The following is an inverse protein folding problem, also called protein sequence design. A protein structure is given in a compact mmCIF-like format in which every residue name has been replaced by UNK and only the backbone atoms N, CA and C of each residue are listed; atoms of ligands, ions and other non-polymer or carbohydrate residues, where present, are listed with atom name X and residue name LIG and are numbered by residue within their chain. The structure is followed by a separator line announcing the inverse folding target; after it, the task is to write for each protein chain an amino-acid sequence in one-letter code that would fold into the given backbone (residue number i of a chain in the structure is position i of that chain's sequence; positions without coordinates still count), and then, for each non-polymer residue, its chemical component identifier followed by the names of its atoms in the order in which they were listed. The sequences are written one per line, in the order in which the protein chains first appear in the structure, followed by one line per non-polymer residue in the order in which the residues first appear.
data_IF_876674682774
#
_entry.id   IF_876674682774
#
_cell.length_a   1.000
_cell.length_b   1.000
_cell.length_c   1.000
_cell.angle_alpha   90.00
_cell.angle_beta   90.00
_cell.angle_gamma   90.00
#
_symmetry.space_group_name_H-M   'P 1'
#
loop_
_entity.id
_entity.type
_entity.pdbx_description
1 polymer ?
#
# COMPACT_ATOMS: atom_id res chain seq x y z
N UNK A 1 20.27 47.51 -12.50
CA UNK A 1 18.90 46.98 -11.85
C UNK A 1 18.53 45.61 -12.41
N UNK A 2 19.13 44.30 -11.69
CA UNK A 2 19.40 42.81 -12.42
C UNK A 2 17.95 42.62 -11.76
N UNK A 3 16.99 42.15 -12.70
CA UNK A 3 15.49 41.82 -12.64
C UNK A 3 15.83 39.81 -12.02
N UNK A 4 15.27 40.11 -10.98
CA UNK A 4 15.70 38.23 -10.78
C UNK A 4 14.54 37.87 -11.11
N UNK A 5 14.33 37.44 -12.25
CA UNK A 5 13.22 36.38 -12.88
C UNK A 5 12.48 35.30 -11.69
N UNK A 6 11.95 35.68 -11.50
CA UNK A 6 11.25 34.72 -10.15
C UNK A 6 11.19 32.84 -11.37
N UNK A 7 11.93 32.13 -11.34
CA UNK A 7 11.63 31.09 -11.66
C UNK A 7 10.45 30.10 -11.43
N UNK A 8 8.95 30.64 -12.05
CA UNK A 8 8.24 29.88 -11.59
C UNK A 8 8.41 28.18 -11.59
N UNK A 9 8.28 27.81 -10.54
CA UNK A 9 8.93 25.85 -10.96
C UNK A 9 7.08 25.63 -11.22
N UNK A 10 7.20 24.92 -12.39
CA UNK A 10 5.93 24.05 -12.68
C UNK A 10 6.11 22.73 -12.27
N UNK A 11 4.74 22.60 -10.90
CA UNK A 11 4.93 21.61 -10.51
C UNK A 11 4.55 20.34 -11.52
N UNK A 12 5.77 19.15 -10.98
CA UNK A 12 5.66 18.16 -12.37
C UNK A 12 4.42 17.28 -12.14
N UNK A 13 4.01 16.86 -13.99
CA UNK A 13 2.57 16.18 -13.68
C UNK A 13 2.23 15.09 -13.28
N UNK A 14 1.53 14.67 -13.05
CA UNK A 14 1.06 13.07 -12.49
C UNK A 14 2.61 12.05 -13.07
N UNK A 15 2.28 11.79 -14.24
CA UNK A 15 3.18 10.85 -14.77
C UNK A 15 4.74 11.21 -14.69
N UNK A 16 5.14 12.69 -14.34
CA UNK A 16 6.60 12.91 -14.62
C UNK A 16 6.96 12.12 -12.67
N UNK A 17 5.88 12.65 -11.71
CA UNK A 17 6.02 12.20 -10.39
C UNK A 17 5.81 10.39 -10.28
N UNK A 18 5.19 9.79 -11.16
CA UNK A 18 5.38 8.42 -11.32
C UNK A 18 6.82 7.97 -11.77
N UNK A 19 6.95 7.97 -12.83
CA UNK A 19 8.44 7.93 -13.44
C UNK A 19 9.08 8.69 -12.69
N UNK A 20 9.28 9.20 -11.65
CA UNK A 20 10.15 9.73 -10.92
C UNK A 20 10.25 8.74 -9.80
N UNK A 21 9.58 8.72 -9.25
CA UNK A 21 9.57 7.55 -7.97
C UNK A 21 9.68 5.59 -8.80
N UNK A 22 9.36 5.34 -9.75
CA UNK A 22 10.02 4.30 -10.85
C UNK A 22 11.26 4.42 -10.82
N UNK A 23 11.85 5.31 -10.98
CA UNK A 23 13.52 5.15 -11.58
C UNK A 23 14.04 5.23 -9.84
N UNK A 24 13.74 6.07 -9.07
CA UNK A 24 14.50 6.05 -7.71
C UNK A 24 14.56 4.50 -7.57
N UNK A 25 12.79 3.55 -7.17
CA UNK A 25 13.14 2.19 -7.04
C UNK A 25 14.14 1.68 -7.16
N UNK A 26 13.44 1.57 -8.73
CA UNK A 26 15.00 0.95 -9.01
C UNK A 26 16.84 1.17 -8.75
N UNK A 27 16.58 2.00 -8.19
CA UNK A 27 18.18 2.03 -7.69
C UNK A 27 18.27 1.59 -5.62
N UNK A 28 17.17 0.77 -5.16
CA UNK A 28 17.47 0.16 -4.12
C UNK A 28 16.18 -0.97 -4.51
N UNK A 29 16.24 -2.03 -5.47
CA UNK A 29 15.51 -3.14 -5.69
C UNK A 29 15.60 -3.81 -4.19
N UNK A 30 14.70 -4.54 -4.48
CA UNK A 30 14.47 -4.91 -2.88
C UNK A 30 15.92 -6.69 -3.20
N UNK A 31 15.97 -7.15 -1.48
CA UNK A 31 17.14 -8.06 -2.07
C UNK A 31 16.06 -9.54 -2.39
N UNK A 32 16.46 -10.36 -3.57
CA UNK A 32 15.24 -10.81 -4.30
C UNK A 32 15.10 -12.06 -3.20
N UNK A 33 16.25 -12.94 -2.07
CA UNK A 33 15.78 -14.20 -1.38
C UNK A 33 15.10 -13.98 -0.28
N UNK A 34 14.71 -12.56 0.58
CA UNK A 34 14.20 -12.56 1.23
C UNK A 34 12.68 -12.77 1.69
N UNK A 35 11.86 -12.96 0.92
CA UNK A 35 10.65 -12.96 1.62
C UNK A 35 9.69 -13.94 -0.17
N UNK A 36 9.00 -14.61 0.29
CA UNK A 36 7.98 -15.06 -1.02
C UNK A 36 7.29 -13.87 -1.73
N UNK A 37 7.12 -14.08 -3.01
CA UNK A 37 6.32 -12.90 -3.23
C UNK A 37 5.20 -13.35 -4.37
N UNK A 38 3.76 -13.06 -3.85
CA UNK A 38 2.69 -13.73 -5.20
C UNK A 38 1.89 -12.12 -5.33
N UNK A 39 0.88 -12.19 -6.19
CA UNK A 39 0.74 -11.64 -6.62
C UNK A 39 -0.87 -11.96 -6.62
N UNK A 40 -2.21 -10.94 -6.22
CA UNK A 40 -3.57 -11.32 -6.13
C UNK A 40 -4.38 -10.61 -6.78
N UNK A 41 -5.43 -10.81 -6.94
CA UNK A 41 -6.42 -9.56 -7.69
C UNK A 41 -7.19 -9.69 -6.35
N UNK A 42 -7.86 -8.57 -6.41
CA UNK A 42 -9.24 -8.72 -5.36
C UNK A 42 -10.57 -7.96 -6.50
N UNK A 43 -11.45 -9.30 -6.85
CA UNK A 43 -12.36 -8.69 -7.68
C UNK A 43 -13.72 -7.82 -7.16
N UNK A 44 -14.13 -7.15 -7.15
CA UNK A 44 -14.59 -5.44 -6.65
C UNK A 44 -15.70 -5.55 -8.02
N UNK A 45 -16.90 -5.05 -7.47
CA UNK A 45 -18.07 -4.54 -8.81
C UNK A 45 -17.58 -3.98 -9.74
N UNK A 46 -17.34 -4.01 -10.95
CA UNK A 46 -16.67 -3.54 -12.46
C UNK A 46 -15.40 -3.63 -12.18
N UNK A 47 -14.71 -4.16 -11.44
CA UNK A 47 -13.13 -3.77 -11.38
C UNK A 47 -12.39 -4.67 -10.53
N UNK A 48 -10.77 -4.76 -10.97
CA UNK A 48 -9.96 -5.67 -9.49
C UNK A 48 -9.02 -4.32 -9.05
N UNK A 49 -8.98 -5.07 -7.85
CA UNK A 49 -7.32 -4.03 -7.40
C UNK A 49 -6.24 -5.85 -7.09
N UNK A 50 -5.16 -5.01 -7.36
CA UNK A 50 -3.93 -5.84 -7.87
C UNK A 50 -3.24 -5.75 -5.74
N UNK A 51 -3.33 -7.10 -5.49
CA UNK A 51 -2.19 -6.77 -4.25
C UNK A 51 -1.09 -7.69 -4.21
N UNK A 52 0.33 -6.69 -3.95
CA UNK A 52 0.99 -8.34 -3.72
C UNK A 52 1.48 -8.51 -2.28
N UNK A 53 1.45 -9.64 -2.24
CA UNK A 53 1.77 -10.53 -1.07
C UNK A 53 3.18 -11.25 -0.45
N UNK A 54 3.91 -10.97 0.49
CA UNK A 54 4.86 -10.75 0.75
C UNK A 54 4.60 -12.29 2.15
N UNK A 55 5.66 -13.01 1.65
CA UNK A 55 5.69 -14.31 3.01
C UNK A 55 7.01 -14.32 3.39
N UNK A 56 7.43 -14.22 4.71
CA UNK A 56 8.52 -14.58 5.05
C UNK A 56 8.65 -15.87 5.55
N UNK A 57 7.75 -16.82 5.87
CA UNK A 57 7.49 -18.45 6.14
C UNK A 57 6.98 -18.76 6.10
N UNK A 58 6.47 -20.25 6.32
CA UNK A 58 5.47 -20.90 6.48
C UNK A 58 5.04 -20.98 7.54
N UNK A 59 3.23 -21.29 7.86
CA UNK A 59 2.72 -21.23 9.30
C UNK A 59 2.03 -20.07 9.14
N UNK A 60 0.84 -20.03 10.60
CA UNK A 60 0.26 -18.56 10.21
C UNK A 60 0.93 -17.46 10.90
N UNK A 61 0.51 -16.28 10.84
CA UNK A 61 1.51 -15.21 10.83
C UNK A 61 0.46 -14.12 11.12
N UNK A 62 1.29 -13.00 11.54
CA UNK A 62 0.01 -11.55 11.81
C UNK A 62 0.15 -11.27 10.04
N UNK A 63 -0.64 -10.02 9.79
CA UNK A 63 -0.56 -9.83 8.46
C UNK A 63 -0.63 -7.89 8.58
N UNK A 64 -0.05 -7.47 7.63
CA UNK A 64 0.02 -5.84 7.37
C UNK A 64 -0.50 -5.95 5.96
N UNK A 65 -1.62 -4.72 6.40
CA UNK A 65 -2.01 -4.02 4.70
C UNK A 65 -1.40 -3.01 4.06
N UNK A 66 -0.56 -3.01 3.49
CA UNK A 66 0.49 -2.10 3.56
C UNK A 66 -0.67 -0.84 1.97
N UNK A 67 0.03 0.09 2.27
CA UNK A 67 -0.77 1.50 1.15
C UNK A 67 0.32 2.38 1.36
N UNK A 68 0.82 2.51 0.11
CA UNK A 68 2.12 3.27 -0.48
C UNK A 68 1.92 4.57 -0.38
N UNK A 69 2.78 5.22 -0.18
CA UNK A 69 3.30 6.39 -0.23
C UNK A 69 2.98 7.37 -1.83
N UNK A 70 3.13 8.65 -2.45
CA UNK A 70 2.96 9.19 -3.31
C UNK A 70 2.09 10.32 -3.75
N UNK A 71 1.41 11.37 -2.80
CA UNK A 71 0.64 11.61 -2.44
C UNK A 71 -0.85 11.36 -3.76
N UNK A 72 -1.56 10.91 -3.48
CA UNK A 72 -2.68 9.37 -4.23
C UNK A 72 -2.31 9.63 -5.64
N UNK A 73 -1.15 10.38 -6.49
CA UNK A 73 -0.95 10.56 -7.39
C UNK A 73 -0.13 9.42 -8.07
N UNK A 74 1.18 8.78 -7.47
CA UNK A 74 2.40 7.99 -7.65
C UNK A 74 2.65 7.26 -6.61
N UNK A 75 3.37 6.57 -6.63
CA UNK A 75 3.54 4.85 -6.34
C UNK A 75 3.00 4.00 -6.27
N UNK A 76 3.35 2.52 -6.37
CA UNK A 76 3.02 1.05 -6.99
C UNK A 76 3.70 0.53 -6.01
N UNK A 77 3.15 -0.75 -6.66
CA UNK A 77 4.02 -2.42 -5.94
C UNK A 77 5.32 -2.43 -6.06
N UNK A 78 5.94 -2.03 -7.43
CA UNK A 78 7.38 -2.02 -8.15
C UNK A 78 7.75 -0.16 -6.58
N UNK A 79 7.61 0.14 -6.91
CA UNK A 79 8.03 1.24 -6.04
C UNK A 79 8.60 1.08 -3.98
N UNK A 80 7.26 0.09 -3.85
CA UNK A 80 7.42 -0.13 -2.26
C UNK A 80 7.87 -1.41 -1.99
N UNK A 81 7.98 -2.57 -3.47
CA UNK A 81 8.67 -3.81 -3.12
C UNK A 81 10.02 -4.03 -2.03
N UNK A 82 11.22 -3.18 -2.32
CA UNK A 82 11.79 -3.43 -1.25
C UNK A 82 11.43 -2.90 -0.19
N UNK A 83 10.68 -2.35 0.87
CA UNK A 83 10.25 -1.98 2.18
C UNK A 83 9.02 -2.86 2.40
N UNK A 84 8.57 -3.20 1.43
CA UNK A 84 7.20 -4.42 2.09
C UNK A 84 7.93 -6.02 2.19
N UNK A 85 9.14 -5.85 1.39
CA UNK A 85 9.55 -7.04 1.47
C UNK A 85 10.73 -7.16 3.03
N UNK A 86 11.34 -6.13 3.32
CA UNK A 86 11.83 -5.66 4.77
C UNK A 86 11.11 -5.47 5.71
N UNK A 87 9.91 -4.83 5.31
CA UNK A 87 8.79 -4.91 6.63
C UNK A 87 8.54 -6.52 6.84
N UNK A 88 8.16 -7.26 5.55
CA UNK A 88 7.70 -8.85 5.89
C UNK A 88 8.19 -9.78 7.06
N UNK A 89 9.60 -9.70 6.26
CA UNK A 89 10.78 -10.11 6.81
C UNK A 89 11.11 -9.85 8.94
N UNK A 90 11.43 -8.50 9.06
CA UNK A 90 11.50 -7.88 10.42
C UNK A 90 10.46 -8.26 11.21
N UNK A 91 9.38 -7.81 10.53
CA UNK A 91 8.03 -7.99 11.44
C UNK A 91 7.75 -9.58 11.16
N UNK A 92 8.29 -10.18 11.14
CA UNK A 92 7.85 -12.02 11.12
C UNK A 92 6.31 -11.98 10.03
N UNK A 93 5.60 -10.86 9.55
CA UNK A 93 4.49 -11.15 9.08
C UNK A 93 4.22 -11.11 7.56
N UNK A 94 3.24 -11.69 7.23
CA UNK A 94 2.32 -11.28 5.80
C UNK A 94 2.25 -9.97 5.61
N UNK A 95 2.51 -9.49 4.43
CA UNK A 95 2.34 -7.97 4.19
C UNK A 95 1.61 -8.12 2.57
N UNK A 96 0.32 -7.57 2.90
CA UNK A 96 -0.13 -7.19 1.17
C UNK A 96 -0.12 -5.87 1.37
N UNK A 97 0.73 -5.75 0.14
CA UNK A 97 0.94 -4.33 -0.82
C UNK A 97 -0.53 -4.05 -1.57
N UNK A 98 -1.13 -2.64 -1.32
CA UNK A 98 -2.15 -2.90 -2.13
C UNK A 98 -2.06 -2.24 -3.44
N UNK A 99 -2.33 -2.28 -4.57
CA UNK A 99 -1.77 -1.41 -5.59
C UNK A 99 -3.34 -0.40 -5.90
N UNK A 100 -3.99 0.62 -4.52
CA UNK A 100 -4.83 1.38 -4.94
C UNK A 100 -5.37 2.23 -6.34
N UNK A 101 -6.22 2.42 -6.65
CA UNK A 101 -6.23 3.51 -7.68
C UNK A 101 -5.59 5.22 -7.20
N UNK A 102 -5.53 5.40 -8.44
CA UNK A 102 -4.55 6.98 -8.08
C UNK A 102 -5.49 8.02 -8.77
N UNK A 103 -5.54 9.33 -8.04
CA UNK A 103 -5.86 10.73 -8.60
C UNK A 103 -4.51 10.97 -9.96
N UNK A 104 -4.58 11.49 -11.22
CA UNK A 104 -5.99 12.26 -11.35
C UNK A 104 -6.97 11.17 -12.04
N UNK A 105 -6.99 10.14 -12.74
CA UNK A 105 -7.63 9.03 -13.16
C UNK A 105 -8.73 8.43 -12.48
N UNK A 106 -8.62 8.59 -11.43
CA UNK A 106 -9.50 7.99 -10.02
C UNK A 106 -9.54 8.92 -8.74
N UNK A 107 -9.90 9.59 -8.83
CA UNK A 107 -9.75 11.00 -7.62
C UNK A 107 -10.71 10.27 -6.21
N UNK A 108 -10.53 11.03 -5.50
CA UNK A 108 -11.35 10.46 -3.75
C UNK A 108 -12.95 10.04 -4.53
N UNK A 109 -13.67 9.46 -3.45
CA UNK A 109 -13.30 8.15 -2.76
C UNK A 109 -12.26 7.04 -3.03
N UNK A 110 -12.01 7.07 -4.57
CA UNK A 110 -11.45 5.68 -4.99
C UNK A 110 -9.93 4.91 -4.37
N UNK A 111 -9.38 5.85 -3.52
CA UNK A 111 -8.12 5.07 -3.18
C UNK A 111 -8.50 4.58 -1.52
N UNK A 112 -9.51 5.42 -1.29
CA UNK A 112 -9.74 4.65 0.33
C UNK A 112 -10.81 3.85 -0.01
N UNK A 113 -11.92 3.45 -1.15
CA UNK A 113 -12.88 2.29 -1.41
C UNK A 113 -11.54 1.23 -1.49
N UNK A 114 -10.90 1.09 -2.43
CA UNK A 114 -10.11 0.04 -3.05
C UNK A 114 -8.85 -0.70 -1.35
N UNK A 115 -8.75 0.51 -1.02
CA UNK A 115 -7.81 0.43 0.45
C UNK A 115 -8.43 0.13 1.78
N UNK A 116 -9.50 -0.01 1.68
CA UNK A 116 -10.60 -0.66 2.69
C UNK A 116 -11.28 -1.78 2.17
N UNK A 117 -11.07 -2.29 0.73
CA UNK A 117 -11.84 -3.41 0.46
C UNK A 117 -10.79 -4.40 0.25
N UNK A 118 -9.66 -3.85 0.64
CA UNK A 118 -8.19 -4.73 0.39
C UNK A 118 -8.09 -5.38 2.17
N UNK A 119 -8.09 -4.29 2.82
CA UNK A 119 -8.54 -4.73 4.28
C UNK A 119 -9.03 -5.81 4.67
N UNK A 120 -10.98 -5.25 4.28
CA UNK A 120 -11.54 -6.46 4.40
C UNK A 120 -11.03 -7.92 3.21
N UNK A 121 -10.65 -7.58 2.44
CA UNK A 121 -10.71 -9.18 1.78
C UNK A 121 -9.30 -9.64 2.47
N UNK A 122 -8.24 -8.75 3.42
CA UNK A 122 -7.30 -10.11 4.14
C UNK A 122 -8.10 -10.37 4.90
N UNK A 123 -8.57 -9.67 5.45
CA UNK A 123 -9.74 -10.55 6.85
C UNK A 123 -10.42 -12.02 6.49
N UNK A 124 -11.50 -11.45 5.38
CA UNK A 124 -12.07 -12.34 4.81
C UNK A 124 -11.19 -13.81 4.58
N UNK A 125 -10.09 -13.49 3.80
CA UNK A 125 -9.46 -14.88 3.91
C UNK A 125 -7.86 -15.18 3.92
N UNK A 126 -8.35 -14.47 5.39
CA UNK A 126 -7.29 -15.13 6.97
C UNK A 126 -6.68 -16.67 6.45
N UNK A 127 -8.02 -17.22 6.42
CA UNK A 127 -7.56 -18.53 6.55
C UNK A 127 -6.41 -19.22 4.97
N UNK A 128 -7.13 -19.03 4.14
CA UNK A 128 -6.17 -19.48 2.88
C UNK A 128 -5.11 -18.83 2.65
N UNK A 129 -4.89 -17.58 3.43
CA UNK A 129 -3.28 -16.65 3.34
C UNK A 129 -2.66 -17.43 4.17
N UNK A 130 -3.15 -18.26 5.09
CA UNK A 130 -2.52 -18.89 6.37
C UNK A 130 -2.10 -17.37 7.37
N UNK A 131 -2.98 -16.64 7.70
CA UNK A 131 -3.09 -15.15 8.96
C UNK A 131 -3.68 -15.69 9.72
N UNK A 132 -3.52 -14.74 10.77
CA UNK A 132 -4.13 -14.77 12.38
C UNK A 132 -5.21 -13.38 12.10
N UNK A 133 -6.15 -13.77 11.61
CA UNK A 133 -7.24 -12.50 12.04
C UNK A 133 -7.81 -11.55 13.04
N UNK A 134 -6.89 -11.81 14.14
CA UNK A 134 -7.02 -11.15 15.15
C UNK A 134 -5.76 -10.55 15.31
N UNK A 135 -4.62 -10.47 14.31
CA UNK A 135 -3.33 -9.61 14.36
C UNK A 135 -3.56 -9.05 13.18
N UNK A 136 -3.92 -8.34 12.43
CA UNK A 136 -4.26 -7.65 11.14
C UNK A 136 -3.89 -6.37 11.97
N UNK A 137 -2.34 -6.05 11.13
CA UNK A 137 -2.30 -4.20 10.82
C UNK A 137 -2.68 -3.79 9.81
N UNK A 138 -2.81 -2.05 9.79
CA UNK A 138 -2.68 -1.59 8.40
C UNK A 138 -1.39 -0.19 8.68
N UNK A 139 -0.88 -0.25 7.85
CA UNK A 139 0.50 0.49 7.49
C UNK A 139 0.51 1.28 6.13
N UNK A 140 1.29 2.37 6.15
CA UNK A 140 1.36 3.42 4.88
C UNK A 140 2.25 4.37 5.47
N UNK A 141 3.33 5.13 4.43
CA UNK A 141 3.73 5.97 4.66
C UNK A 141 3.21 6.91 4.01
N UNK A 142 3.43 8.65 4.25
CA UNK A 142 2.57 9.44 4.08
C UNK A 142 1.74 9.55 3.18
N UNK A 143 1.21 9.52 2.05
CA UNK A 143 -0.72 9.48 1.61
C UNK A 143 -1.01 8.24 2.33
N UNK A 144 -0.10 6.96 1.76
CA UNK A 144 -0.62 5.69 2.52
C UNK A 144 -1.13 5.44 4.05
N UNK A 145 -0.19 6.55 4.81
CA UNK A 145 -0.49 6.12 6.50
C UNK A 145 -2.18 7.24 6.85
N UNK A 146 -2.16 7.87 5.66
CA UNK A 146 -3.65 8.47 5.91
C UNK A 146 -4.50 7.75 5.17
N UNK A 147 -4.29 6.62 4.10
CA UNK A 147 -5.35 6.20 3.72
C UNK A 147 -5.60 4.75 4.81
N UNK A 148 -4.63 4.31 5.75
CA UNK A 148 -4.20 3.72 6.42
C UNK A 148 -5.22 4.03 7.76
N UNK A 149 -5.18 5.53 8.88
CA UNK A 149 -6.52 6.02 9.48
C UNK A 149 -7.75 6.17 8.77
N UNK A 150 -7.97 6.40 7.29
CA UNK A 150 -9.21 6.36 6.85
C UNK A 150 -9.51 4.89 7.02
N UNK A 151 -9.11 3.89 6.46
CA UNK A 151 -9.43 2.18 6.86
C UNK A 151 -9.62 1.77 8.19
N UNK A 152 -8.97 2.52 9.36
CA UNK A 152 -9.25 2.31 11.00
C UNK A 152 -10.88 3.00 10.99
N UNK A 153 -10.96 4.28 10.40
CA UNK A 153 -12.35 4.78 10.73
C UNK A 153 -13.44 3.99 10.48
N UNK A 154 -13.11 3.68 9.07
CA UNK A 154 -14.25 3.07 8.16
C UNK A 154 -14.69 1.68 8.66
N UNK A 155 -13.28 0.75 9.25
CA UNK A 155 -13.85 -0.22 9.80
C UNK A 155 -14.42 -0.20 11.02
N UNK A 156 -14.30 0.85 11.97
CA UNK A 156 -15.05 1.17 13.35
C UNK A 156 -15.92 1.32 12.82
N UNK A 157 -16.33 2.46 11.88
CA UNK A 157 -18.04 2.80 11.76
C UNK A 157 -18.82 1.80 10.83
N UNK A 158 -18.23 0.99 10.29
CA UNK A 158 -18.53 -0.13 9.58
C UNK A 158 -19.35 -1.74 10.55
N UNK A 159 -18.82 -1.65 11.47
CA UNK A 159 -17.89 -3.05 12.58
C UNK A 159 -17.34 -3.54 11.78
N UNK A 160 -16.51 -3.25 10.83
CA UNK A 160 -15.53 -4.50 10.22
C UNK A 160 -14.51 -5.46 10.39
N UNK A 161 -13.31 -5.29 10.02
CA UNK A 161 -12.56 -6.19 10.47
C UNK A 161 -11.82 -5.31 11.84
N UNK A 162 -11.45 -6.01 12.32
CA UNK A 162 -10.28 -5.54 14.01
C UNK A 162 -8.87 -5.43 13.44
N UNK A 163 -8.38 -4.02 13.20
CA UNK A 163 -7.23 -3.51 13.31
C UNK A 163 -6.41 -3.36 14.69
N UNK A 164 -5.27 -4.83 14.48
CA UNK A 164 -4.47 -5.01 15.96
C UNK A 164 -3.74 -3.60 15.86
N UNK A 165 -3.35 -2.93 14.95
CA UNK A 165 -2.08 -2.04 15.10
C UNK A 165 -1.89 -1.14 13.91
N UNK A 166 -1.77 0.33 14.17
CA UNK A 166 -1.63 1.24 12.93
C UNK A 166 -0.12 1.37 12.84
N UNK A 167 0.48 1.15 11.57
CA UNK A 167 2.31 2.01 11.22
C UNK A 167 2.12 3.22 10.47
N UNK A 168 2.19 4.40 10.88
CA UNK A 168 1.54 5.81 10.07
C UNK A 168 3.29 6.10 10.47
N UNK A 169 3.65 6.14 8.94
CA UNK A 169 5.18 6.58 8.25
C UNK A 169 4.93 8.32 7.88
#
# INVERSE_FOLDING_TARGET
TRRHAARIRCRPTPTARRNRMELIARRFPAPEDTVARGDAWIALPGREVAVRIYRPREGVLPAIVYLHGGGWVAGSLATHDGACAALGQHADAVVASVHYRRAPESPFPAPNDDAYAALAWVAEHADALAVDRTRIAVAGDSAGAHLAVACAIEARDRGGPAIALQLLI
#
